data_IF_250079194746
#
_entry.id   IF_250079194746
#
_cell.length_a   1.000
_cell.length_b   1.000
_cell.length_c   1.000
_cell.angle_alpha   90.00
_cell.angle_beta   90.00
_cell.angle_gamma   90.00
#
_symmetry.space_group_name_H-M   'P 1'
#
loop_
_entity.id
_entity.type
_entity.pdbx_description
1 polymer ?
#
# COMPACT_ATOMS: atom_id res chain seq x y z
N UNK A 1 20.75 -22.22 3.87
CA UNK A 1 19.30 -21.89 3.03
C UNK A 1 20.14 -22.61 1.74
N UNK A 2 19.14 -23.61 1.14
CA UNK A 2 19.61 -23.88 -0.09
C UNK A 2 18.41 -22.83 -1.48
N UNK A 3 18.83 -23.11 -2.66
CA UNK A 3 18.26 -22.89 -3.45
C UNK A 3 16.97 -23.19 -3.47
N UNK A 4 16.87 -24.65 -4.00
CA UNK A 4 15.41 -25.45 -3.15
C UNK A 4 14.52 -24.84 -2.20
N UNK A 5 15.26 -24.40 -1.07
CA UNK A 5 14.64 -23.70 0.41
C UNK A 5 13.98 -22.75 -0.19
N UNK A 6 14.89 -21.77 -1.05
CA UNK A 6 14.55 -20.40 -1.58
C UNK A 6 12.92 -20.48 -2.24
N UNK A 7 12.91 -20.97 -3.30
CA UNK A 7 12.01 -21.29 -3.86
C UNK A 7 11.17 -21.93 -3.15
N UNK A 8 10.77 -23.03 -2.88
CA UNK A 8 9.50 -23.49 -1.46
C UNK A 8 9.00 -22.51 -0.87
N UNK A 9 9.72 -21.59 -0.32
CA UNK A 9 9.63 -20.52 0.87
C UNK A 9 8.59 -19.66 -0.14
N UNK A 10 8.95 -18.90 -1.14
CA UNK A 10 8.63 -18.12 -2.00
C UNK A 10 7.31 -18.30 -2.28
N UNK A 11 7.13 -19.65 -2.67
CA UNK A 11 5.79 -20.59 -3.64
C UNK A 11 4.99 -20.39 -2.39
N UNK A 12 5.14 -21.01 -1.08
CA UNK A 12 4.55 -20.53 0.27
C UNK A 12 4.26 -19.29 0.63
N UNK A 13 4.63 -18.42 0.86
CA UNK A 13 4.34 -17.23 0.60
C UNK A 13 3.61 -16.05 -0.21
N UNK A 14 3.52 -16.78 -1.65
CA UNK A 14 3.19 -16.19 -2.86
C UNK A 14 1.72 -15.97 -2.21
N UNK A 15 0.83 -16.69 -2.18
CA UNK A 15 -0.60 -17.03 -1.77
C UNK A 15 -0.62 -15.69 -1.23
N UNK A 16 -0.13 -15.65 0.03
CA UNK A 16 -0.39 -14.68 1.10
C UNK A 16 -0.09 -13.17 0.80
N UNK A 17 0.71 -12.94 -0.38
CA UNK A 17 0.93 -11.66 -0.40
C UNK A 17 0.39 -11.37 -1.91
N UNK A 18 -0.27 -12.03 -2.25
CA UNK A 18 -1.89 -11.97 -3.26
C UNK A 18 -2.59 -11.37 -1.98
N UNK A 19 -3.10 -12.19 -1.12
CA UNK A 19 -4.34 -11.54 -0.74
C UNK A 19 -4.33 -10.39 0.59
N UNK A 20 -3.10 -9.76 0.84
CA UNK A 20 -2.65 -8.90 1.40
C UNK A 20 -2.58 -7.23 0.56
N UNK A 21 -2.09 -7.90 -0.55
CA UNK A 21 -2.33 -6.37 -1.65
C UNK A 21 -2.77 -6.99 -3.10
N UNK A 22 -4.71 -7.42 -2.53
CA UNK A 22 -5.05 -7.17 -3.60
C UNK A 22 -5.76 -8.27 -5.11
N UNK A 23 -4.57 -9.13 -4.82
CA UNK A 23 -4.02 -10.38 -6.01
C UNK A 23 -3.69 -9.65 -6.72
N UNK A 24 -3.46 -10.53 -8.25
CA UNK A 24 -2.34 -10.20 -9.13
C UNK A 24 -3.66 -9.04 -10.17
N UNK A 25 -3.32 -7.81 -10.57
CA UNK A 25 -3.66 -6.82 -11.25
C UNK A 25 -4.45 -7.62 -12.53
N UNK A 26 -5.59 -7.33 -12.63
CA UNK A 26 -6.21 -8.07 -14.03
C UNK A 26 -6.25 -7.68 -15.49
N UNK A 27 -4.57 -7.25 -15.88
CA UNK A 27 -4.08 -6.60 -17.05
C UNK A 27 -3.24 -7.41 -17.37
N UNK A 28 -3.15 -8.54 -18.91
CA UNK A 28 -1.96 -9.24 -19.16
C UNK A 28 -1.09 -8.62 -19.46
N UNK A 29 -1.28 -7.60 -20.28
CA UNK A 29 -0.45 -7.05 -21.43
C UNK A 29 0.41 -6.11 -20.10
N UNK A 30 -0.23 -5.46 -19.52
CA UNK A 30 0.24 -4.93 -18.03
C UNK A 30 1.82 -5.86 -17.42
N UNK A 31 0.99 -6.89 -17.27
CA UNK A 31 1.88 -8.09 -16.40
C UNK A 31 2.81 -8.13 -17.40
N UNK A 32 2.73 -8.76 -18.51
CA UNK A 32 3.33 -9.25 -19.31
C UNK A 32 4.32 -7.96 -19.80
N UNK A 33 4.10 -6.74 -20.02
CA UNK A 33 5.20 -5.84 -20.25
C UNK A 33 6.13 -5.73 -19.01
N UNK A 34 5.72 -5.73 -17.50
CA UNK A 34 6.74 -5.64 -16.32
C UNK A 34 7.47 -7.10 -16.07
N UNK A 35 7.07 -8.12 -16.66
CA UNK A 35 7.68 -9.67 -16.82
C UNK A 35 9.04 -9.47 -17.93
N UNK A 36 8.54 -8.47 -18.63
CA UNK A 36 9.67 -7.89 -20.30
C UNK A 36 10.76 -7.69 -19.43
N UNK A 37 10.75 -6.41 -18.73
CA UNK A 37 11.90 -5.50 -18.11
C UNK A 37 12.20 -6.18 -17.35
N UNK A 38 11.88 -7.24 -16.67
CA UNK A 38 12.37 -8.03 -15.32
C UNK A 38 13.08 -9.22 -15.74
N UNK A 39 12.90 -9.51 -16.91
CA UNK A 39 13.43 -10.98 -18.06
C UNK A 39 14.33 -10.28 -18.48
N UNK A 40 14.99 -9.36 -19.16
CA UNK A 40 15.46 -8.21 -19.78
C UNK A 40 16.69 -7.89 -18.56
N UNK A 41 16.56 -7.62 -17.40
CA UNK A 41 17.53 -7.54 -16.31
C UNK A 41 18.18 -8.47 -16.06
N UNK A 42 17.47 -9.75 -15.92
CA UNK A 42 17.77 -10.96 -15.22
C UNK A 42 18.73 -11.51 -16.58
N UNK A 43 18.47 -11.13 -17.30
CA UNK A 43 19.48 -11.75 -18.40
C UNK A 43 21.22 -11.50 -18.13
N UNK A 44 21.53 -10.06 -17.66
CA UNK A 44 22.23 -9.45 -17.22
C UNK A 44 22.93 -9.60 -15.64
N UNK A 45 22.00 -10.71 -14.76
CA UNK A 45 22.40 -10.96 -13.50
C UNK A 45 23.48 -12.38 -13.65
N UNK A 46 24.36 -12.29 -12.44
CA UNK A 46 25.43 -13.40 -12.50
C UNK A 46 24.46 -14.91 -12.46
N UNK A 47 23.48 -15.02 -12.27
CA UNK A 47 22.44 -16.24 -12.49
C UNK A 47 21.49 -16.07 -13.49
N UNK A 48 21.91 -15.66 -14.76
CA UNK A 48 20.60 -15.32 -15.94
C UNK A 48 19.89 -16.13 -16.45
N UNK A 49 20.20 -17.70 -15.80
CA UNK A 49 19.31 -18.93 -16.20
C UNK A 49 18.41 -19.14 -14.83
N UNK A 50 18.29 -18.58 -13.50
CA UNK A 50 17.73 -18.55 -12.71
C UNK A 50 16.00 -17.44 -12.76
N UNK A 51 14.95 -18.72 -12.45
CA UNK A 51 13.80 -18.38 -12.54
C UNK A 51 12.93 -17.37 -11.64
N UNK A 52 12.74 -16.62 -12.13
CA UNK A 52 12.10 -15.47 -12.05
C UNK A 52 10.16 -15.24 -12.20
N UNK A 53 10.08 -14.85 -11.16
CA UNK A 53 8.41 -14.48 -11.68
C UNK A 53 7.57 -12.91 -10.98
N UNK A 54 7.54 -11.96 -12.10
CA UNK A 54 7.28 -10.89 -11.84
C UNK A 54 5.59 -10.86 -11.82
N UNK A 55 5.17 -10.20 -10.78
CA UNK A 55 3.66 -9.78 -10.64
C UNK A 55 3.53 -8.45 -10.48
N UNK A 56 2.36 -7.90 -11.20
CA UNK A 56 1.72 -6.30 -10.58
C UNK A 56 0.55 -7.03 -9.51
N UNK A 57 1.12 -5.84 -8.49
CA UNK A 57 -0.90 -6.21 -7.93
C UNK A 57 -1.11 -4.87 -7.61
N UNK A 58 -2.59 -5.59 -7.34
CA UNK A 58 -3.74 -4.73 -7.66
C UNK A 58 -3.42 -3.77 -6.03
N UNK A 59 -2.70 -3.16 -5.71
CA UNK A 59 -2.68 -2.30 -4.88
C UNK A 59 -2.63 -0.52 -4.88
N UNK A 60 -2.37 0.17 -4.56
CA UNK A 60 -2.67 1.66 -4.38
C UNK A 60 -1.37 2.16 -3.77
N UNK A 61 -0.94 0.84 -3.01
CA UNK A 61 0.49 1.20 -2.27
C UNK A 61 1.53 1.36 -3.11
N UNK A 62 2.58 2.43 -2.67
CA UNK A 62 3.35 3.14 -4.00
C UNK A 62 4.97 1.99 -3.19
N UNK A 63 4.69 0.56 -4.11
CA UNK A 63 5.33 0.01 -3.28
C UNK A 63 6.32 -1.41 -4.77
N UNK A 64 7.30 -2.13 -4.51
CA UNK A 64 7.72 -3.31 -4.75
C UNK A 64 8.59 -4.17 -3.96
N UNK A 65 8.65 -5.42 -3.94
CA UNK A 65 9.09 -6.24 -3.02
C UNK A 65 9.30 -7.16 -3.57
N UNK A 66 10.59 -8.04 -2.95
CA UNK A 66 11.04 -9.68 -3.50
C UNK A 66 11.11 -10.64 -2.07
N UNK A 67 10.71 -11.78 -3.05
CA UNK A 67 10.57 -13.05 -2.03
C UNK A 67 11.69 -13.75 -2.75
N UNK A 68 12.06 -14.72 -1.51
CA UNK A 68 13.08 -15.81 -2.16
C UNK A 68 12.83 -16.98 -2.66
N UNK A 69 13.40 -17.13 -3.77
CA UNK A 69 13.21 -18.40 -4.99
C UNK A 69 12.73 -16.97 -6.11
N UNK A 70 13.26 -15.82 -6.07
CA UNK A 70 12.48 -15.13 -7.28
C UNK A 70 11.45 -14.50 -7.64
N UNK A 71 10.23 -14.44 -6.66
CA UNK A 71 9.26 -14.08 -6.86
C UNK A 71 9.37 -12.35 -6.55
N UNK A 72 9.27 -11.71 -7.66
CA UNK A 72 9.46 -10.41 -7.59
C UNK A 72 7.77 -9.36 -7.88
N UNK A 73 7.72 -8.48 -7.12
CA UNK A 73 6.01 -7.85 -7.45
C UNK A 73 6.25 -6.44 -7.25
N UNK A 74 5.37 -5.91 -8.38
CA UNK A 74 5.53 -4.20 -8.07
C UNK A 74 3.61 -3.80 -8.12
N UNK A 75 3.52 -2.89 -7.08
CA UNK A 75 2.07 -2.58 -7.21
C UNK A 75 2.08 -1.43 -8.37
N UNK A 76 0.60 -1.32 -8.71
CA UNK A 76 -0.16 -0.25 -9.53
C UNK A 76 0.06 1.43 -8.72
N UNK A 77 0.46 1.54 -7.61
CA UNK A 77 0.87 2.96 -6.86
C UNK A 77 2.27 3.01 -7.67
N UNK A 78 3.08 2.12 -7.78
CA UNK A 78 4.36 2.58 -8.25
C UNK A 78 4.71 2.92 -9.69
N UNK A 79 3.94 1.54 -10.59
CA UNK A 79 3.66 1.84 -11.54
C UNK A 79 3.07 3.37 -12.05
N UNK A 80 2.13 3.79 -11.36
CA UNK A 80 1.43 4.97 -11.62
C UNK A 80 2.83 6.25 -10.90
N UNK A 81 3.56 6.17 -10.25
CA UNK A 81 4.39 7.48 -9.84
C UNK A 81 5.14 7.40 -10.56
N UNK A 82 5.85 6.42 -11.31
CA UNK A 82 7.57 5.98 -12.46
C UNK A 82 6.34 6.75 -13.68
N UNK A 83 7.51 7.77 -14.09
CA UNK A 83 7.43 8.42 -15.36
C UNK A 83 7.69 7.58 -16.56
N UNK A 84 8.79 6.44 -16.63
CA UNK A 84 9.75 6.10 -17.52
C UNK A 84 9.73 4.52 -17.76
N UNK A 85 10.16 3.62 -18.35
CA UNK A 85 10.65 2.47 -18.43
C UNK A 85 12.04 2.19 -17.67
N UNK A 86 12.88 3.34 -17.69
CA UNK A 86 13.83 3.08 -16.85
C UNK A 86 13.94 3.53 -15.28
N UNK A 87 13.00 4.22 -15.00
CA UNK A 87 12.72 4.09 -13.70
C UNK A 87 12.13 3.22 -12.78
N UNK A 88 11.38 2.51 -13.64
CA UNK A 88 10.22 1.01 -13.70
C UNK A 88 11.80 0.02 -13.49
N UNK A 89 12.76 0.01 -14.15
CA UNK A 89 13.90 -0.98 -14.11
C UNK A 89 14.75 -0.78 -13.11
N UNK A 90 15.17 0.49 -12.75
CA UNK A 90 15.96 0.39 -11.35
C UNK A 90 15.12 -0.12 -10.65
N UNK A 91 13.94 0.20 -10.01
CA UNK A 91 13.27 -0.24 -9.00
C UNK A 91 13.37 -2.09 -9.21
N UNK A 92 13.04 -2.01 -10.10
CA UNK A 92 12.98 -3.74 -10.50
C UNK A 92 14.57 -4.20 -9.98
N UNK A 93 15.38 -4.21 -11.12
CA UNK A 93 16.54 -4.04 -10.89
C UNK A 93 17.00 -4.38 -9.33
N UNK A 94 16.32 -3.00 -8.37
CA UNK A 94 16.90 -3.55 -7.30
C UNK A 94 16.26 -4.65 -6.36
N UNK A 95 15.12 -5.00 -6.96
CA UNK A 95 14.47 -6.20 -5.83
C UNK A 95 14.94 -7.33 -6.84
N UNK A 96 15.86 -7.24 -7.61
CA UNK A 96 16.62 -8.62 -8.19
C UNK A 96 17.41 -8.65 -7.53
N UNK A 97 18.51 -7.07 -7.16
CA UNK A 97 19.65 -6.99 -6.33
C UNK A 97 19.06 -8.06 -5.08
N UNK A 98 18.53 -7.90 -4.07
CA UNK A 98 17.92 -8.40 -2.99
C UNK A 98 18.13 -9.84 -3.26
N UNK A 99 17.41 -10.57 -4.29
CA UNK A 99 17.58 -11.93 -4.59
C UNK A 99 19.00 -12.40 -4.75
N UNK A 100 19.15 -11.54 -6.04
CA UNK A 100 20.95 -12.67 -6.29
C UNK A 100 21.94 -12.16 -5.16
N UNK A 101 21.60 -11.49 -4.23
CA UNK A 101 22.92 -10.71 -3.00
C UNK A 101 22.12 -11.81 -2.29
N UNK A 102 20.91 -12.85 -1.86
CA UNK A 102 20.20 -13.46 -1.15
C UNK A 102 20.01 -12.60 -0.05
N UNK A 103 19.87 -11.26 0.35
CA UNK A 103 19.53 -10.23 1.21
C UNK A 103 17.91 -11.24 1.65
N UNK A 104 16.90 -10.91 0.65
CA UNK A 104 15.43 -11.79 1.46
C UNK A 104 16.04 -13.41 1.79
N UNK A 105 16.62 -13.89 1.49
CA UNK A 105 16.65 -15.56 2.04
C UNK A 105 17.36 -15.42 3.49
N UNK A 106 18.70 -14.48 3.42
CA UNK A 106 19.28 -13.95 4.88
C UNK A 106 18.55 -13.50 6.07
N UNK A 107 17.33 -12.61 5.56
CA UNK A 107 16.41 -11.77 6.63
C UNK A 107 15.34 -12.87 6.96
N UNK A 108 14.58 -13.53 6.23
CA UNK A 108 13.64 -14.76 6.77
C UNK A 108 14.34 -15.58 7.64
N UNK A 109 15.48 -16.00 7.37
CA UNK A 109 16.74 -17.35 8.31
C UNK A 109 16.67 -16.33 9.67
N UNK A 110 17.12 -15.34 9.57
CA UNK A 110 16.79 -14.56 11.28
C UNK A 110 15.47 -14.01 11.50
N UNK A 111 14.47 -14.13 10.68
CA UNK A 111 13.47 -13.93 11.43
C UNK A 111 12.81 -15.17 11.81
N UNK A 112 12.93 -16.22 11.45
CA UNK A 112 12.77 -17.75 11.94
C UNK A 112 14.19 -17.88 13.31
N UNK A 113 14.86 -17.75 13.77
CA UNK A 113 15.84 -17.59 13.99
C UNK A 113 15.45 -17.37 15.51
N UNK A 114 14.85 -15.70 15.26
CA UNK A 114 14.96 -14.74 16.61
C UNK A 114 13.23 -14.71 16.90
N UNK A 115 12.00 -15.50 16.24
CA UNK A 115 10.81 -16.49 16.66
C UNK A 115 11.10 -17.74 17.41
N UNK A 116 12.37 -18.09 16.72
CA UNK A 116 12.45 -19.93 18.00
C UNK A 116 13.17 -19.55 19.34
N UNK A 117 13.87 -17.95 19.29
CA UNK A 117 14.11 -17.69 20.57
C UNK A 117 13.56 -16.71 21.40
N UNK A 118 12.37 -16.26 20.74
CA UNK A 118 11.58 -15.48 21.68
C UNK A 118 9.82 -15.98 21.71
N UNK A 119 10.13 -17.48 21.37
CA UNK A 119 8.67 -18.29 21.45
C UNK A 119 7.40 -18.01 22.61
N UNK A 120 6.98 -16.49 22.54
CA UNK A 120 5.93 -16.24 23.26
C UNK A 120 5.61 -14.64 23.19
N UNK A 121 5.17 -14.35 22.24
CA UNK A 121 4.12 -12.61 22.30
C UNK A 121 3.27 -13.06 21.17
N UNK A 122 3.18 -13.74 20.76
CA UNK A 122 1.88 -13.35 19.43
C UNK A 122 0.70 -13.96 19.80
N UNK A 123 0.22 -14.40 20.91
CA UNK A 123 -1.44 -14.59 20.88
C UNK A 123 -2.31 -13.05 21.49
N UNK A 124 -1.35 -11.96 21.78
CA UNK A 124 -2.13 -10.43 22.48
C UNK A 124 -2.74 -9.61 21.37
N UNK A 125 -2.00 -9.56 20.00
CA UNK A 125 -2.05 -8.77 18.58
C UNK A 125 -3.00 -9.40 17.79
N UNK A 126 -2.83 -10.61 17.39
CA UNK A 126 -3.59 -10.94 16.51
C UNK A 126 -5.36 -10.97 16.77
N UNK A 127 -5.58 -10.87 17.60
CA UNK A 127 -7.14 -10.34 17.88
C UNK A 127 -7.29 -9.15 17.60
N UNK A 128 -6.78 -8.08 17.44
CA UNK A 128 -6.51 -6.76 16.62
C UNK A 128 -5.92 -6.42 15.50
N UNK A 129 -5.29 -6.78 15.36
CA UNK A 129 -4.59 -7.09 13.83
C UNK A 129 -4.97 -7.65 12.54
N UNK A 130 -5.97 -8.88 12.83
CA UNK A 130 -5.96 -9.90 11.99
C UNK A 130 -4.98 -10.69 11.36
N UNK A 131 -3.57 -10.80 12.04
CA UNK A 131 -3.01 -11.06 11.18
C UNK A 131 -2.49 -12.24 12.48
N UNK A 132 -2.23 -13.58 11.86
CA UNK A 132 -1.59 -14.31 12.63
C UNK A 132 -0.39 -14.74 12.71
N UNK A 133 0.48 -14.00 13.59
CA UNK A 133 2.00 -14.15 13.83
C UNK A 133 2.56 -15.66 13.64
N UNK A 134 1.81 -16.21 13.99
CA UNK A 134 2.76 -17.55 14.67
C UNK A 134 2.76 -18.17 13.04
N UNK A 135 2.29 -18.23 12.01
CA UNK A 135 1.83 -19.08 10.40
C UNK A 135 3.20 -18.22 9.80
N UNK A 136 3.55 -19.27 8.78
CA UNK A 136 4.78 -19.25 7.85
C UNK A 136 4.44 -17.89 6.80
N UNK A 137 2.94 -17.09 7.21
CA UNK A 137 2.70 -15.69 6.27
C UNK A 137 2.89 -14.80 7.32
N UNK A 138 2.97 -15.04 8.43
CA UNK A 138 3.17 -14.12 9.47
C UNK A 138 4.83 -13.65 9.67
N UNK A 139 5.87 -14.72 9.31
CA UNK A 139 6.96 -14.90 9.20
C UNK A 139 7.44 -13.87 8.22
N UNK A 140 6.98 -13.96 7.16
CA UNK A 140 7.19 -13.29 5.55
C UNK A 140 6.79 -12.03 5.80
N UNK A 141 5.57 -11.37 6.68
CA UNK A 141 4.93 -10.13 6.74
C UNK A 141 6.36 -9.54 7.93
N UNK A 142 6.63 -10.16 8.54
CA UNK A 142 7.72 -9.55 9.69
C UNK A 142 8.80 -9.56 8.94
N UNK A 143 9.12 -10.47 8.54
CA UNK A 143 10.44 -9.99 7.69
C UNK A 143 10.61 -9.18 6.64
N UNK A 144 9.30 -8.65 6.03
CA UNK A 144 9.31 -7.85 4.81
C UNK A 144 9.12 -6.39 5.78
N UNK A 145 8.49 -6.26 7.04
CA UNK A 145 8.73 -5.18 7.36
C UNK A 145 10.27 -4.72 8.44
N UNK A 146 10.67 -5.27 8.77
CA UNK A 146 12.37 -5.00 9.67
C UNK A 146 13.05 -4.65 8.51
N UNK A 147 12.76 -3.93 7.21
CA UNK A 147 13.78 -3.24 6.46
C UNK A 147 14.94 -3.97 6.45
N UNK A 148 15.91 -3.90 4.84
CA UNK A 148 17.21 -4.02 5.00
C UNK A 148 18.27 -3.90 5.49
N UNK A 149 19.96 -4.17 5.94
CA UNK A 149 21.25 -3.61 5.80
C UNK A 149 21.23 -2.48 5.32
N UNK A 150 21.64 -1.51 6.09
CA UNK A 150 22.23 -0.34 5.00
C UNK A 150 23.24 -1.35 3.98
N UNK A 151 24.38 -2.31 4.12
CA UNK A 151 25.07 -2.60 3.39
C UNK A 151 24.70 -3.25 2.04
N UNK A 152 23.44 -4.55 2.72
CA UNK A 152 22.15 -4.95 1.95
C UNK A 152 21.51 -4.29 0.77
N UNK A 153 21.59 -2.71 1.39
CA UNK A 153 20.84 -1.82 0.35
C UNK A 153 21.21 -1.33 -0.39
N UNK A 154 22.67 -1.05 0.22
CA UNK A 154 24.07 -0.55 -0.74
C UNK A 154 24.51 -1.22 -1.93
N UNK A 155 24.56 -2.62 -1.85
CA UNK A 155 24.80 -3.77 -2.45
C UNK A 155 23.90 -3.87 -3.38
N UNK A 156 22.26 -4.07 -3.55
CA UNK A 156 21.18 -4.00 -4.01
C UNK A 156 20.93 -3.07 -5.18
N UNK A 157 20.82 -1.77 -4.29
CA UNK A 157 21.58 -0.75 -5.58
C UNK A 157 22.70 -0.92 -6.46
N UNK A 158 23.93 -1.45 -5.89
CA UNK A 158 24.97 -1.41 -6.63
C UNK A 158 24.92 -2.33 -8.00
N UNK A 159 24.22 -3.45 -7.55
CA UNK A 159 23.32 -4.68 -8.45
C UNK A 159 22.90 -3.81 -9.41
N UNK A 160 21.27 -3.11 -8.77
CA UNK A 160 20.64 -2.99 -9.89
C UNK A 160 20.91 -2.04 -10.69
N UNK A 161 21.92 -0.85 -10.57
CA UNK A 161 22.33 -0.55 -11.42
C UNK A 161 23.31 -0.78 -12.48
N UNK A 162 23.70 -1.74 -12.33
CA UNK A 162 24.98 -2.31 -13.35
C UNK A 162 23.90 -3.14 -14.04
N UNK A 163 22.78 -3.78 -13.77
CA UNK A 163 21.62 -4.71 -14.48
C UNK A 163 21.12 -3.85 -15.66
N UNK A 164 20.96 -2.58 -14.92
CA UNK A 164 19.97 -1.43 -15.65
C UNK A 164 21.08 -1.24 -16.86
N UNK A 165 22.34 -0.86 -16.37
CA UNK A 165 23.54 0.02 -17.57
C UNK A 165 23.53 -1.35 -18.37
N UNK A 166 23.69 -2.86 -18.41
CA UNK A 166 23.85 -3.62 -19.29
C UNK A 166 22.67 -4.20 -20.00
N UNK A 167 21.46 -3.57 -19.46
CA UNK A 167 20.26 -3.78 -20.20
C UNK A 167 19.69 -2.65 -21.27
N UNK A 168 21.27 -1.49 -21.41
CA UNK A 168 21.05 -0.49 -21.70
C UNK A 168 19.53 0.96 -21.22
N UNK A 169 19.81 0.80 -20.20
CA UNK A 169 18.53 2.12 -19.56
C UNK A 169 19.61 3.00 -18.90
N UNK A 170 19.23 3.63 -18.58
CA UNK A 170 19.96 5.09 -18.00
C UNK A 170 19.75 5.12 -16.37
N UNK A 171 21.20 4.46 -15.74
CA UNK A 171 21.41 4.12 -14.34
C UNK A 171 20.58 5.75 -13.57
N UNK A 172 20.73 6.70 -14.16
CA UNK A 172 20.53 8.06 -13.71
C UNK A 172 18.89 8.41 -13.33
N UNK A 173 18.13 7.14 -13.94
CA UNK A 173 16.56 6.93 -13.51
C UNK A 173 16.27 6.53 -12.06
N UNK A 174 17.09 5.61 -12.09
CA UNK A 174 17.17 5.54 -10.36
C UNK A 174 17.01 6.40 -9.45
N UNK A 175 17.98 7.20 -9.50
CA UNK A 175 18.07 8.20 -8.69
C UNK A 175 16.89 9.58 -8.72
N UNK A 176 16.31 9.26 -9.92
CA UNK A 176 15.29 10.67 -10.28
C UNK A 176 14.05 9.52 -9.79
N UNK A 177 13.67 8.60 -9.53
CA UNK A 177 12.39 7.66 -9.02
C UNK A 177 12.48 8.11 -7.37
N UNK A 178 13.96 8.15 -6.76
CA UNK A 178 13.69 8.04 -5.36
C UNK A 178 13.65 9.49 -5.10
N UNK A 179 13.84 10.69 -5.97
CA UNK A 179 13.61 11.96 -5.45
C UNK A 179 12.01 11.63 -5.51
N UNK A 180 10.97 11.41 -6.77
CA UNK A 180 9.47 11.40 -6.38
C UNK A 180 9.01 10.64 -5.74
N UNK A 181 9.57 8.96 -4.89
CA UNK A 181 9.13 8.52 -3.51
C UNK A 181 9.12 9.26 -2.19
N UNK A 182 10.51 10.34 -2.16
CA UNK A 182 10.27 11.47 -1.11
C UNK A 182 9.60 12.02 -1.67
N UNK A 183 8.84 12.77 -2.20
CA UNK A 183 7.97 13.91 -3.14
C UNK A 183 6.56 13.51 -2.37
N UNK A 184 6.20 11.82 -3.23
CA UNK A 184 5.01 11.09 -2.77
C UNK A 184 4.72 11.05 -1.33
N UNK A 185 6.10 10.78 -0.44
CA UNK A 185 5.91 10.89 0.64
C UNK A 185 5.65 12.32 1.74
N UNK A 186 6.57 12.66 1.10
CA UNK A 186 6.10 14.01 1.94
C UNK A 186 4.59 14.78 1.60
N UNK A 187 3.79 14.77 0.25
CA UNK A 187 2.27 14.50 -0.03
C UNK A 187 1.28 13.93 0.77
N UNK A 188 1.69 12.09 0.82
CA UNK A 188 1.25 11.72 1.77
C UNK A 188 0.81 11.98 3.28
N UNK A 189 2.36 12.61 3.92
CA UNK A 189 1.93 13.25 5.31
C UNK A 189 1.62 14.23 5.14
N UNK A 190 1.31 15.37 4.75
CA UNK A 190 0.66 16.61 4.23
C UNK A 190 -0.80 16.39 4.18
N UNK A 191 -0.95 14.99 3.19
CA UNK A 191 -2.55 14.38 3.18
C UNK A 191 -3.07 13.78 4.49
N UNK A 192 -2.29 13.54 4.99
CA UNK A 192 -2.23 12.89 6.72
C UNK A 192 -2.42 13.76 7.95
N UNK A 193 -2.11 15.24 7.39
CA UNK A 193 -2.20 16.24 8.59
C UNK A 193 -0.75 16.43 9.71
N UNK A 194 0.06 15.73 9.05
CA UNK A 194 1.61 15.61 9.59
C UNK A 194 2.46 16.25 9.00
N UNK A 195 3.71 17.06 9.53
CA UNK A 195 4.80 17.66 8.83
C UNK A 195 5.36 17.11 7.43
N UNK A 196 5.67 17.65 6.53
CA UNK A 196 6.03 16.98 5.28
C UNK A 196 7.53 16.30 5.61
N UNK A 197 8.07 17.16 6.75
CA UNK A 197 9.55 15.96 6.91
C UNK A 197 9.60 15.36 7.95
N UNK A 198 8.23 14.16 7.93
CA UNK A 198 8.08 13.30 9.10
C UNK A 198 8.28 11.91 7.58
N UNK A 199 8.94 11.96 6.62
CA UNK A 199 8.53 10.79 5.23
C UNK A 199 9.36 9.73 5.66
N UNK A 200 9.92 9.54 6.38
CA UNK A 200 10.74 8.25 6.82
C UNK A 200 9.82 7.33 7.31
N UNK A 201 8.31 7.58 7.76
CA UNK A 201 7.18 6.63 8.24
C UNK A 201 6.53 6.84 7.26
N UNK A 202 6.72 6.58 5.98
CA UNK A 202 5.30 6.42 4.46
C UNK A 202 6.49 6.14 3.39
N UNK A 203 5.88 4.79 2.35
CA UNK A 203 6.43 3.94 1.43
C UNK A 203 7.45 3.08 1.41
N UNK A 204 7.77 2.89 0.62
CA UNK A 204 8.50 1.99 0.31
C UNK A 204 10.20 2.41 1.01
N UNK A 205 10.72 3.33 1.55
CA UNK A 205 11.42 4.31 2.65
C UNK A 205 11.41 3.18 3.97
N UNK A 206 10.46 2.71 4.51
CA UNK A 206 10.45 2.06 5.72
C UNK A 206 10.80 0.75 5.88
N UNK A 207 10.60 0.38 4.15
CA UNK A 207 11.22 -1.38 3.92
C UNK A 207 12.60 -1.25 3.55
N UNK A 208 12.97 -0.10 2.62
CA UNK A 208 14.60 0.34 2.33
C UNK A 208 14.57 1.72 2.37
N UNK A 209 15.49 1.79 3.70
CA UNK A 209 15.81 3.15 4.01
C UNK A 209 17.16 3.59 3.20
N UNK A 210 16.90 4.27 2.30
CA UNK A 210 17.61 5.10 1.44
C UNK A 210 18.25 6.31 1.64
N UNK A 211 19.33 6.97 0.98
CA UNK A 211 19.71 7.89 1.00
C UNK A 211 19.52 8.35 -0.77
N UNK A 212 19.02 9.06 -0.88
CA UNK A 212 19.50 9.85 -2.38
C UNK A 212 20.98 9.95 -2.90
N UNK A 213 21.46 10.67 -2.18
CA UNK A 213 22.73 10.99 -2.37
C UNK A 213 23.80 9.50 -2.77
N UNK A 214 23.28 8.68 -1.35
CA UNK A 214 23.84 7.27 -1.59
C UNK A 214 23.23 6.82 -3.32
N UNK A 215 22.18 6.46 -3.88
CA UNK A 215 22.16 6.75 -5.22
C UNK A 215 22.90 7.10 -6.18
N UNK A 216 23.07 8.64 -5.99
CA UNK A 216 23.69 9.64 -7.10
C UNK A 216 25.31 9.27 -6.91
N UNK A 217 25.60 8.79 -5.68
CA UNK A 217 26.99 8.26 -5.81
C UNK A 217 26.79 6.63 -6.75
N UNK A 218 26.36 6.09 -6.56
CA UNK A 218 26.50 5.17 -7.58
C UNK A 218 25.80 5.24 -8.71
N UNK A 219 25.04 5.78 -9.40
CA UNK A 219 24.85 5.80 -10.82
C UNK A 219 25.89 6.69 -11.28
N UNK A 220 26.71 7.65 -10.86
CA UNK A 220 27.59 8.70 -11.04
C UNK A 220 29.24 7.54 -11.67
N UNK A 221 28.87 6.38 -10.72
CA UNK A 221 30.02 5.71 -10.75
C UNK A 221 29.74 4.86 -11.80
N UNK A 222 28.49 4.09 -12.11
CA UNK A 222 28.49 3.41 -13.02
C UNK A 222 28.31 4.18 -14.31
N UNK A 223 27.51 5.66 -14.75
CA UNK A 223 27.93 6.14 -15.72
C UNK A 223 28.80 6.70 -16.22
N UNK A 224 29.89 7.04 -15.23
CA UNK A 224 31.67 7.27 -15.55
C UNK A 224 32.33 5.92 -16.83
N UNK A 225 31.79 4.49 -16.40
CA UNK A 225 31.88 3.25 -17.83
C UNK A 225 30.87 2.78 -19.09
N UNK A 226 29.81 3.92 -19.20
CA UNK A 226 28.98 3.97 -20.31
C UNK A 226 28.21 5.17 -20.74
N UNK A 227 29.56 5.99 -20.51
CA UNK A 227 29.02 7.73 -21.26
C UNK A 227 27.92 8.03 -21.19
N UNK A 228 26.57 7.91 -20.19
CA UNK A 228 25.72 8.09 -19.67
C UNK A 228 24.65 8.34 -20.62
N UNK A 229 24.51 7.39 -22.00
CA UNK A 229 23.62 7.28 -22.82
C UNK A 229 22.69 5.88 -22.62
N UNK A 230 21.71 5.55 -22.15
CA UNK A 230 20.72 5.09 -21.35
C UNK A 230 19.45 5.49 -22.21
N UNK A 231 18.38 4.33 -22.34
CA UNK A 231 17.24 4.76 -23.08
C UNK A 231 16.18 5.24 -21.76
N UNK A 232 15.48 6.00 -21.79
CA UNK A 232 14.41 6.26 -20.86
C UNK A 232 12.97 5.48 -21.17
N UNK A 233 12.57 5.34 -22.60
CA UNK A 233 11.48 4.42 -22.80
C UNK A 233 10.32 5.48 -22.22
N UNK A 234 10.20 6.47 -22.31
CA UNK A 234 9.04 7.32 -21.32
C UNK A 234 7.79 6.78 -22.14
N UNK A 235 7.62 7.44 -23.56
CA UNK A 235 6.39 7.21 -24.34
C UNK A 235 5.24 6.18 -24.37
N UNK A 236 6.86 4.88 -24.08
CA UNK A 236 6.07 3.26 -24.12
C UNK A 236 6.02 3.13 -23.21
N UNK A 237 6.08 3.30 -21.94
CA UNK A 237 6.05 3.33 -20.60
C UNK A 237 4.35 3.86 -20.52
N UNK A 238 4.41 5.25 -20.58
CA UNK A 238 3.28 5.88 -20.70
C UNK A 238 1.69 5.20 -21.39
N UNK A 239 2.10 4.90 -22.79
CA UNK A 239 1.14 4.04 -23.46
C UNK A 239 1.10 2.80 -22.73
N UNK A 240 1.52 2.05 -22.13
CA UNK A 240 1.30 0.56 -21.44
C UNK A 240 0.75 1.41 -19.87
N UNK A 241 0.31 2.54 -19.38
CA UNK A 241 -0.04 2.86 -18.72
C UNK A 241 -1.74 3.30 -18.79
N UNK A 242 -1.66 4.06 -19.99
CA UNK A 242 -3.27 4.31 -20.22
C UNK A 242 -4.55 3.73 -20.19
N UNK A 243 -5.38 4.08 -19.13
CA UNK A 243 -6.35 3.29 -18.97
C UNK A 243 -5.92 2.10 -17.76
N UNK A 244 -4.98 2.75 -17.03
CA UNK A 244 -4.92 1.48 -15.90
C UNK A 244 -5.37 2.15 -14.40
N UNK A 245 -6.17 1.01 -13.92
CA UNK A 245 -6.61 1.85 -12.74
C UNK A 245 -5.55 2.13 -11.63
N UNK A 246 -6.54 3.63 -11.01
CA UNK A 246 -5.64 4.35 -10.21
C UNK A 246 -6.91 4.74 -8.98
N UNK A 247 -5.53 4.44 -7.69
CA UNK A 247 -7.17 4.55 -6.34
C UNK A 247 -7.07 3.21 -6.51
N UNK A 248 -8.46 2.97 -5.43
CA UNK A 248 -9.27 2.48 -5.20
C UNK A 248 -9.87 1.19 -5.83
N UNK A 249 -9.83 0.15 -5.58
CA UNK A 249 -10.85 -0.98 -6.66
C UNK A 249 -12.41 -1.16 -6.20
N UNK A 250 -12.99 -0.79 -7.18
CA UNK A 250 -14.31 -0.58 -6.86
C UNK A 250 -15.46 -2.06 -6.39
N UNK A 251 -14.16 -3.11 -6.81
CA UNK A 251 -14.29 -4.22 -6.17
C UNK A 251 -14.32 -4.84 -4.99
N UNK A 252 -13.21 -3.63 -4.20
CA UNK A 252 -12.87 -3.34 -2.83
C UNK A 252 -13.50 -2.85 -2.25
N UNK A 253 -14.46 -1.50 -2.83
CA UNK A 253 -14.86 -0.36 -2.33
C UNK A 253 -13.69 0.79 -2.43
N UNK A 254 -14.41 1.59 -2.29
CA UNK A 254 -13.55 2.79 -2.52
C UNK A 254 -14.02 4.12 -1.13
N UNK A 255 -13.10 5.13 -1.09
CA UNK A 255 -13.26 5.81 -0.18
C UNK A 255 -13.04 7.20 -1.35
N UNK A 256 -13.62 8.06 -1.08
CA UNK A 256 -13.70 9.45 -1.31
C UNK A 256 -14.10 10.09 -0.11
N UNK A 257 -12.56 11.16 0.27
CA UNK A 257 -12.47 11.90 1.30
C UNK A 257 -12.53 11.42 2.73
N UNK A 258 -14.51 11.66 3.41
CA UNK A 258 -14.01 10.89 5.15
C UNK A 258 -14.90 9.77 4.33
N UNK A 259 -15.41 9.59 3.03
CA UNK A 259 -16.42 8.49 3.05
C UNK A 259 -15.69 7.50 2.60
N UNK A 260 -16.48 5.84 3.25
CA UNK A 260 -15.92 4.77 2.07
C UNK A 260 -17.63 4.27 1.68
N UNK A 261 -17.29 3.54 0.72
CA UNK A 261 -18.80 3.01 -0.15
C UNK A 261 -18.26 1.73 -1.09
N UNK A 262 -18.77 0.78 -0.95
CA UNK A 262 -18.91 -0.88 -1.70
C UNK A 262 -19.95 -0.85 -2.09
N UNK A 263 -19.61 -1.05 -3.44
CA UNK A 263 -20.85 -1.23 -4.64
C UNK A 263 -21.19 -2.47 -4.20
N UNK A 264 -20.65 -3.74 -4.19
CA UNK A 264 -21.20 -4.91 -4.10
C UNK A 264 -21.84 -5.33 -2.70
N UNK A 265 -21.31 -5.22 -1.64
CA UNK A 265 -21.88 -4.74 -0.20
C UNK A 265 -23.15 -3.83 -0.12
N UNK A 266 -23.60 -3.03 -0.91
CA UNK A 266 -24.43 -1.97 -1.26
C UNK A 266 -24.15 -1.31 0.31
N UNK A 267 -23.26 -0.63 1.00
CA UNK A 267 -22.72 0.00 2.32
C UNK A 267 -21.92 1.04 1.91
N UNK A 268 -22.44 2.12 2.95
CA UNK A 268 -21.65 3.48 2.81
C UNK A 268 -21.35 3.38 4.72
N UNK A 269 -20.35 4.47 4.92
CA UNK A 269 -20.00 4.96 6.09
C UNK A 269 -19.44 6.28 6.20
N UNK A 270 -19.24 6.97 6.82
CA UNK A 270 -18.67 8.25 7.00
C UNK A 270 -17.73 8.50 8.38
N UNK A 271 -16.40 8.68 8.43
CA UNK A 271 -15.52 8.86 9.02
C UNK A 271 -15.55 10.42 9.95
N UNK A 272 -15.02 10.70 10.89
CA UNK A 272 -14.84 12.06 11.58
C UNK A 272 -14.03 12.78 11.28
N UNK A 273 -13.93 13.89 10.97
CA UNK A 273 -13.53 15.03 10.50
C UNK A 273 -11.64 15.12 11.51
N UNK A 274 -10.82 15.11 10.42
CA UNK A 274 -9.51 14.90 11.15
C UNK A 274 -8.55 13.15 11.11
N UNK A 275 -9.88 12.22 10.91
CA UNK A 275 -9.69 10.76 10.20
C UNK A 275 -9.17 10.87 8.84
N UNK A 276 -7.96 10.33 8.30
CA UNK A 276 -8.02 9.72 7.35
C UNK A 276 -8.54 8.41 6.76
N UNK A 277 -8.85 8.17 5.93
CA UNK A 277 -9.47 6.60 5.40
C UNK A 277 -8.51 5.71 4.56
N UNK A 278 -7.82 4.72 4.95
CA UNK A 278 -7.16 3.81 4.11
C UNK A 278 -7.91 2.64 3.46
N UNK A 279 -8.43 2.41 2.54
CA UNK A 279 -8.76 1.25 1.85
C UNK A 279 -8.23 -0.17 1.68
N UNK A 280 -8.24 -1.20 2.57
CA UNK A 280 -7.21 -2.20 2.97
C UNK A 280 -8.04 -3.83 2.45
N UNK A 281 -7.60 -4.83 1.73
CA UNK A 281 -7.85 -5.78 1.04
C UNK A 281 -8.94 -6.59 2.11
N UNK A 282 -8.32 -6.43 3.94
CA UNK A 282 -9.14 -6.98 4.46
C UNK A 282 -9.78 -6.44 5.27
N UNK A 283 -9.73 -5.03 5.37
CA UNK A 283 -10.20 -3.91 6.45
C UNK A 283 -10.01 -2.30 5.97
N UNK A 284 -10.86 -1.68 6.11
CA UNK A 284 -10.82 0.06 5.79
C UNK A 284 -10.80 -0.01 7.22
N UNK A 285 -9.78 0.94 7.46
CA UNK A 285 -9.31 1.69 8.55
C UNK A 285 -9.09 3.29 8.16
N UNK A 286 -9.48 3.90 9.47
CA UNK A 286 -9.26 5.20 9.35
C UNK A 286 -8.37 5.77 10.74
N UNK A 287 -7.44 6.92 10.25
CA UNK A 287 -6.39 6.92 11.86
C UNK A 287 -6.52 8.58 11.64
N UNK A 288 -6.52 9.36 13.25
CA UNK A 288 -6.18 10.32 13.29
C UNK A 288 -4.74 10.89 13.71
N UNK A 289 -4.61 12.24 13.88
CA UNK A 289 -3.56 12.41 14.81
C UNK A 289 -3.33 12.48 16.29
N UNK A 290 -4.41 12.48 16.73
CA UNK A 290 -4.77 12.29 18.30
C UNK A 290 -4.43 10.35 18.59
N UNK A 291 -4.38 9.57 17.68
CA UNK A 291 -4.13 8.49 17.88
C UNK A 291 -5.37 7.51 18.09
N UNK A 292 -6.46 8.13 17.16
CA UNK A 292 -7.54 7.49 17.44
C UNK A 292 -7.89 6.97 16.10
N UNK A 293 -8.10 5.57 16.31
CA UNK A 293 -8.37 4.56 14.92
C UNK A 293 -9.40 4.15 14.85
N UNK A 294 -10.29 4.01 13.45
CA UNK A 294 -11.40 3.31 13.08
C UNK A 294 -10.88 1.67 12.04
N UNK A 295 -11.68 0.62 12.56
CA UNK A 295 -11.23 -0.49 11.74
C UNK A 295 -12.94 -0.73 11.32
N UNK A 296 -13.25 -1.22 10.05
CA UNK A 296 -14.65 -2.13 9.50
C UNK A 296 -13.76 -3.29 8.67
N UNK A 297 -14.40 -3.92 8.96
CA UNK A 297 -14.46 -5.56 8.48
C UNK A 297 -15.78 -6.32 8.33
N UNK A 298 -15.16 -7.47 7.83
CA UNK A 298 -16.48 -8.18 7.79
C UNK A 298 -16.56 -9.33 8.84
N UNK A 299 -16.99 -9.53 9.81
CA UNK A 299 -17.15 -10.73 10.84
C UNK A 299 -17.71 -12.19 10.08
N UNK A 300 -17.79 -13.33 10.96
CA UNK A 300 -18.44 -14.38 9.90
C UNK A 300 -20.13 -14.21 9.89
N UNK A 301 -20.63 -14.75 9.39
CA UNK A 301 -21.79 -14.99 9.18
C UNK A 301 -22.60 -14.91 10.50
N UNK A 302 -23.94 -14.87 10.85
CA UNK A 302 -24.25 -14.69 12.49
C UNK A 302 -25.43 -14.81 12.19
N UNK A 303 -26.46 -16.27 12.84
CA UNK A 303 -27.65 -16.11 13.07
C UNK A 303 -28.35 -15.53 14.35
N UNK A 304 -27.32 -15.44 15.23
CA UNK A 304 -27.85 -14.96 17.15
C UNK A 304 -27.58 -13.46 16.50
N UNK A 305 -28.74 -13.06 17.78
CA UNK A 305 -28.35 -11.57 17.51
C UNK A 305 -26.94 -10.79 18.01
N UNK A 306 -27.06 -9.31 17.74
CA UNK A 306 -25.71 -8.73 18.15
C UNK A 306 -24.86 -9.01 19.49
N UNK A 307 -25.77 -8.61 20.57
CA UNK A 307 -25.44 -8.60 21.47
C UNK A 307 -24.48 -9.86 22.07
N UNK A 308 -25.46 -10.87 21.51
CA UNK A 308 -24.82 -12.37 21.64
C UNK A 308 -23.41 -12.68 21.09
N UNK A 309 -23.40 -12.02 20.00
CA UNK A 309 -22.36 -12.07 18.84
C UNK A 309 -20.94 -11.40 19.43
N UNK A 310 -21.28 -10.31 20.05
CA UNK A 310 -20.00 -9.52 20.99
C UNK A 310 -19.60 -10.39 21.79
N UNK A 311 -20.43 -10.85 22.44
CA UNK A 311 -19.91 -11.49 23.69
C UNK A 311 -19.06 -12.83 23.83
N UNK A 312 -20.42 -13.83 22.51
CA UNK A 312 -19.48 -15.25 22.67
C UNK A 312 -18.53 -15.30 21.15
N UNK A 313 -18.59 -14.93 20.35
CA UNK A 313 -17.88 -14.75 19.12
C UNK A 313 -16.50 -13.58 19.25
N UNK A 314 -17.04 -12.46 18.96
CA UNK A 314 -16.07 -11.17 18.35
C UNK A 314 -15.05 -11.43 19.97
N UNK A 315 -15.53 -10.87 20.86
CA UNK A 315 -15.15 -10.48 21.99
C UNK A 315 -14.76 -11.80 23.41
N UNK A 316 -15.34 -12.88 22.33
CA UNK A 316 -14.95 -14.17 23.83
C UNK A 316 -13.53 -14.38 24.11
N UNK A 317 -13.47 -14.13 25.43
CA UNK A 317 -12.76 -13.93 26.79
C UNK A 317 -12.38 -12.95 26.73
N UNK A 318 -12.95 -11.75 26.27
CA UNK A 318 -12.91 -10.36 27.23
C UNK A 318 -14.17 -10.05 28.00
N UNK A 319 -13.36 -8.93 29.04
CA UNK A 319 -14.75 -8.58 30.13
C UNK A 319 -15.42 -7.25 28.87
N UNK A 320 -16.52 -6.96 28.43
CA UNK A 320 -17.46 -6.16 27.81
C UNK A 320 -18.00 -5.53 29.24
N UNK A 321 -18.20 -4.20 29.18
CA UNK A 321 -19.05 -3.46 29.25
C UNK A 321 -19.73 -2.47 28.65
N UNK A 322 -20.81 -1.99 29.05
CA UNK A 322 -22.33 -1.26 28.20
C UNK A 322 -22.52 -1.62 27.10
N UNK A 323 -22.63 -3.08 27.35
CA UNK A 323 -23.78 -3.82 26.01
C UNK A 323 -24.88 -3.54 26.05
N UNK A 324 -24.89 -2.85 24.45
CA UNK A 324 -25.99 -2.11 23.95
C UNK A 324 -26.43 -3.25 22.78
N UNK A 325 -28.05 -3.11 22.61
CA UNK A 325 -28.95 -3.39 21.51
C UNK A 325 -29.26 -2.35 20.80
N UNK A 326 -28.51 -1.98 19.33
CA UNK A 326 -28.96 -0.71 19.03
C UNK A 326 -29.84 -0.95 18.12
N UNK A 327 -30.27 -0.24 16.93
CA UNK A 327 -30.58 -0.14 15.13
C UNK A 327 -30.01 0.71 14.64
N UNK A 328 -29.70 0.89 13.82
CA UNK A 328 -28.66 1.84 12.74
C UNK A 328 -29.46 1.50 11.20
N UNK A 329 -30.05 2.33 10.89
CA UNK A 329 -30.58 2.92 10.11
C UNK A 329 -31.12 1.48 9.14
N UNK A 330 -32.16 0.88 9.85
CA UNK A 330 -33.00 -0.52 9.71
C UNK A 330 -32.46 -1.51 10.27
N UNK A 331 -31.28 -2.07 10.81
CA UNK A 331 -30.16 -2.77 10.82
C UNK A 331 -30.13 -3.43 12.09
N UNK A 332 -30.12 -4.35 12.71
CA UNK A 332 -29.97 -5.02 14.27
C UNK A 332 -28.27 -4.64 14.29
N UNK A 333 -28.02 -4.28 15.32
CA UNK A 333 -26.68 -4.03 15.42
C UNK A 333 -26.65 -3.95 17.63
N UNK A 334 -25.42 -4.24 18.09
CA UNK A 334 -25.05 -4.15 19.39
C UNK A 334 -23.62 -3.29 19.48
N UNK A 335 -23.48 -2.54 20.42
CA UNK A 335 -22.21 -1.84 21.13
C UNK A 335 -21.40 -2.25 22.07
N UNK A 336 -20.62 -2.39 22.80
CA UNK A 336 -19.85 -2.88 24.23
C UNK A 336 -18.55 -2.01 24.32
N UNK A 337 -18.12 -1.74 25.33
CA UNK A 337 -16.48 -1.63 25.17
C UNK A 337 -16.07 -2.44 26.21
N UNK A 338 -14.71 -1.93 26.23
CA UNK A 338 -13.12 -2.57 26.70
C UNK A 338 -12.17 -2.01 27.01
N UNK A 339 -11.82 -1.83 27.50
CA UNK A 339 -10.28 -1.28 27.59
C UNK A 339 -9.08 -2.80 27.62
N UNK A 340 -8.03 -2.45 26.80
CA UNK A 340 -6.44 -3.37 26.50
C UNK A 340 -5.86 -3.07 26.73
N UNK A 341 -4.82 -4.10 27.33
CA UNK A 341 -3.17 -3.54 27.51
C UNK A 341 -2.65 -3.71 26.13
N UNK A 342 -1.87 -2.79 25.72
CA UNK A 342 -0.55 -2.86 24.55
C UNK A 342 0.37 -3.30 24.77
N UNK A 343 1.50 -2.82 24.70
CA UNK A 343 3.17 -2.98 24.24
C UNK A 343 3.29 -1.14 24.14
N UNK A 344 2.48 -0.46 23.63
CA UNK A 344 2.15 1.43 23.37
C UNK A 344 1.82 1.54 25.03
N UNK A 345 0.92 1.07 25.94
CA UNK A 345 -0.12 1.20 26.43
C UNK A 345 -1.40 0.53 26.53
N UNK A 346 -2.36 1.23 27.42
CA UNK A 346 -3.73 0.98 27.18
C UNK A 346 -4.37 1.90 26.47
N UNK A 347 -5.22 1.01 25.98
CA UNK A 347 -6.14 1.63 24.98
C UNK A 347 -7.65 1.24 25.24
N UNK A 348 -8.92 2.41 25.09
CA UNK A 348 -10.37 2.29 24.93
C UNK A 348 -10.54 1.61 23.72
N UNK A 349 -11.11 0.27 23.72
CA UNK A 349 -11.90 0.02 22.79
C UNK A 349 -13.67 -0.27 22.52
N UNK A 350 -14.07 0.55 21.81
CA UNK A 350 -15.84 0.43 21.52
C UNK A 350 -15.70 -0.69 20.64
N UNK A 351 -16.56 -1.84 20.52
CA UNK A 351 -16.79 -2.53 19.64
C UNK A 351 -18.12 -2.29 18.87
N UNK A 352 -18.60 -2.00 18.20
CA UNK A 352 -19.81 -2.01 17.09
C UNK A 352 -20.07 -3.29 16.41
N UNK A 353 -21.30 -4.58 16.31
CA UNK A 353 -21.39 -5.47 15.12
C UNK A 353 -22.64 -5.13 14.48
N UNK A 354 -23.09 -5.15 13.53
CA UNK A 354 -24.14 -4.71 12.91
C UNK A 354 -24.40 -5.90 11.86
N UNK A 355 -26.20 -6.70 12.27
CA UNK A 355 -26.46 -7.74 11.24
C UNK A 355 -27.08 -6.59 9.79
N UNK A 356 -26.52 -7.38 8.56
CA UNK A 356 -27.21 -6.73 7.53
C UNK A 356 -27.63 -8.41 6.87
N UNK A 357 -28.77 -8.57 6.77
CA UNK A 357 -28.93 -9.98 6.46
C UNK A 357 -28.42 -11.81 7.28
N UNK A 358 -27.20 -12.19 6.37
CA UNK A 358 -26.16 -13.07 7.13
C UNK A 358 -25.41 -12.29 7.37
N UNK A 359 -24.61 -11.17 6.77
CA UNK A 359 -23.66 -10.55 6.85
C UNK A 359 -23.37 -10.01 8.55
N UNK A 360 -22.55 -10.22 8.65
CA UNK A 360 -22.19 -9.00 9.60
C UNK A 360 -21.10 -8.14 9.62
N UNK A 361 -20.85 -6.60 9.45
CA UNK A 361 -20.29 -5.72 9.43
C UNK A 361 -19.87 -5.13 11.03
N UNK A 362 -18.33 -5.20 11.49
CA UNK A 362 -17.78 -4.79 12.49
C UNK A 362 -17.13 -3.76 12.42
N UNK A 363 -17.18 -2.36 13.38
CA UNK A 363 -16.56 -1.76 13.30
C UNK A 363 -16.02 -1.74 14.96
N UNK A 364 -14.50 -1.33 14.64
CA UNK A 364 -13.74 -1.38 16.05
C UNK A 364 -13.13 0.37 16.16
N UNK A 365 -13.61 0.95 17.52
CA UNK A 365 -12.82 2.57 17.40
C UNK A 365 -11.82 2.12 18.92
N UNK A 366 -11.01 2.33 18.73
CA UNK A 366 -9.40 2.33 19.28
C UNK A 366 -9.31 3.86 19.65
N UNK A 367 -9.16 3.92 20.70
CA UNK A 367 -8.41 5.80 21.72
C UNK A 367 -7.58 5.38 22.61
N UNK A 368 -6.56 6.40 23.02
CA UNK A 368 -6.10 6.40 23.81
C UNK A 368 -6.91 6.74 24.92
N UNK A 369 -6.96 6.02 26.54
CA UNK A 369 -7.63 6.83 27.32
C UNK A 369 -7.67 8.14 27.61
N UNK A 370 -6.86 8.67 27.19
CA UNK A 370 -7.09 10.22 27.66
C UNK A 370 -8.08 11.40 26.95
N UNK A 371 -8.65 10.73 25.77
CA UNK A 371 -8.49 11.27 24.77
C UNK A 371 -10.10 10.74 24.18
N UNK A 372 -10.72 9.32 24.75
CA UNK A 372 -11.64 8.78 24.66
C UNK A 372 -13.42 9.46 24.50
N UNK A 373 -12.97 10.80 25.73
CA UNK A 373 -14.38 11.26 25.90
C UNK A 373 -14.57 12.50 24.92
N UNK A 374 -13.43 13.00 24.23
CA UNK A 374 -13.51 14.19 22.98
C UNK A 374 -13.86 13.31 21.70
N UNK A 375 -13.27 11.97 21.83
CA UNK A 375 -13.92 11.05 20.19
C UNK A 375 -15.36 10.66 20.18
N UNK A 376 -15.74 10.33 21.58
CA UNK A 376 -17.29 9.59 21.21
C UNK A 376 -18.41 10.10 20.99
N UNK A 377 -18.48 11.36 20.62
CA UNK A 377 -19.47 11.97 19.21
C UNK A 377 -19.10 11.74 18.07
N UNK A 378 -17.82 11.49 17.47
CA UNK A 378 -17.06 11.09 16.27
C UNK A 378 -17.69 9.71 16.26
N UNK A 379 -17.54 9.03 16.98
CA UNK A 379 -17.53 7.93 17.15
C UNK A 379 -19.15 7.23 16.86
N UNK A 380 -20.17 8.03 17.68
CA UNK A 380 -21.39 7.71 17.44
C UNK A 380 -21.99 8.37 15.64
N UNK A 381 -21.35 9.52 15.20
CA UNK A 381 -21.95 9.77 14.30
C UNK A 381 -21.46 8.96 13.24
N UNK A 382 -20.09 8.59 13.34
CA UNK A 382 -19.83 7.03 12.66
C UNK A 382 -21.00 6.39 12.52
N UNK A 383 -21.38 5.84 13.47
CA UNK A 383 -22.10 4.82 13.72
C UNK A 383 -23.05 4.54 12.77
N UNK A 384 -23.98 6.01 12.94
CA UNK A 384 -25.00 6.23 12.72
C UNK A 384 -25.11 6.51 11.22
N UNK A 385 -23.72 6.76 10.32
CA UNK A 385 -23.41 7.01 9.26
C UNK A 385 -23.50 5.94 8.51
N UNK A 386 -23.48 4.69 9.36
CA UNK A 386 -23.47 3.66 8.47
C UNK A 386 -24.70 3.03 7.37
N UNK A 387 -25.16 2.88 6.24
CA UNK A 387 -26.25 2.43 5.60
C UNK A 387 -26.52 1.74 4.39
N UNK A 388 -27.08 1.15 3.68
CA UNK A 388 -27.10 1.05 2.43
C UNK A 388 -27.00 2.48 1.35
N UNK A 389 -26.45 2.04 0.32
CA UNK A 389 -26.12 2.80 -0.93
C UNK A 389 -27.51 2.75 -1.60
N UNK A 390 -27.81 4.11 -2.03
CA UNK A 390 -29.13 4.02 -3.23
C UNK A 390 -28.69 3.74 -4.14
N UNK A 391 -29.27 3.48 -5.58
CA UNK A 391 -28.72 3.04 -6.91
C UNK A 391 -28.49 4.05 -7.44
N UNK A 392 -28.73 5.42 -7.15
CA UNK A 392 -28.27 6.33 -7.68
C UNK A 392 -26.39 6.10 -7.25
N UNK A 393 -26.47 6.03 -6.36
CA UNK A 393 -24.80 6.45 -5.19
C UNK A 393 -23.93 4.90 -5.66
N UNK A 394 -24.86 3.77 -5.87
CA UNK A 394 -24.02 2.76 -6.52
C UNK A 394 -23.74 2.49 -7.57
N UNK A 395 -24.78 3.48 -8.68
CA UNK A 395 -24.18 3.71 -9.86
C UNK A 395 -23.12 4.73 -10.32
N UNK A 396 -22.83 5.43 -9.50
CA UNK A 396 -21.73 6.93 -9.23
C UNK A 396 -20.44 6.38 -8.82
N UNK A 397 -20.30 4.95 -8.23
CA UNK A 397 -18.87 4.41 -7.55
C UNK A 397 -18.66 3.67 -9.32
N UNK A 398 -17.11 4.80 -9.77
CA UNK A 398 -16.85 4.57 -11.26
C UNK A 398 -15.32 4.41 -10.28
N UNK A 399 -14.45 3.34 -11.02
CA UNK A 399 -12.75 3.16 -11.14
C UNK A 399 -12.62 4.78 -11.54
N UNK A 400 -11.40 5.16 -10.95
CA UNK A 400 -10.40 6.25 -11.28
C UNK A 400 -9.40 5.42 -12.15
N UNK A 401 -8.73 6.49 -13.15
CA UNK A 401 -7.92 5.52 -14.42
C UNK A 401 -7.23 6.66 -14.94
N UNK A 402 -5.86 6.07 -15.12
CA UNK A 402 -4.52 6.88 -15.49
C UNK A 402 -5.37 7.08 -17.37
N UNK A 403 -4.98 8.39 -17.37
CA UNK A 403 -5.25 8.97 -18.63
C UNK A 403 -3.75 9.66 -19.44
N UNK A 404 -3.31 9.63 -20.42
CA UNK A 404 -2.32 10.11 -20.80
C UNK A 404 -3.04 10.84 -21.87
N UNK A 405 -2.24 12.18 -21.57
CA UNK A 405 -2.86 13.67 -22.28
C UNK A 405 -1.87 14.33 -23.11
N UNK A 406 -2.03 15.07 -23.74
CA UNK A 406 -1.15 15.91 -24.25
C UNK A 406 -1.31 17.07 -24.26
N UNK A 407 -0.18 17.65 -23.46
CA UNK A 407 -0.28 19.08 -23.21
C UNK A 407 -0.73 20.13 -24.20
N UNK A 408 -1.58 21.19 -24.36
CA UNK A 408 -2.13 21.60 -25.73
C UNK A 408 -1.33 23.36 -25.09
N UNK A 409 -1.41 24.06 -26.27
CA UNK A 409 -0.77 25.61 -25.62
C UNK A 409 -1.91 25.96 -24.93
N UNK A 410 -1.39 26.67 -23.92
CA UNK A 410 -2.19 27.63 -23.01
C UNK A 410 -2.89 26.77 -21.54
N UNK A 411 -2.10 25.23 -21.40
CA UNK A 411 -2.13 24.59 -20.75
C UNK A 411 -1.19 25.48 -19.47
N UNK A 412 -1.94 25.03 -18.23
CA UNK A 412 -0.69 25.17 -17.08
C UNK A 412 -0.85 24.23 -15.92
N UNK A 413 0.01 24.17 -15.08
CA UNK A 413 -0.15 22.85 -14.16
C UNK A 413 -1.08 23.70 -13.57
N UNK A 414 -2.21 24.56 -12.92
CA UNK A 414 -3.03 24.71 -11.95
C UNK A 414 -4.39 24.34 -12.76
N UNK A 415 -4.19 24.84 -14.42
CA UNK A 415 -5.23 24.22 -15.25
C UNK A 415 -5.76 22.76 -15.59
N UNK A 416 -4.43 22.26 -15.72
CA UNK A 416 -4.60 20.39 -15.47
C UNK A 416 -4.74 19.89 -14.19
N UNK A 417 -4.45 20.37 -13.07
CA UNK A 417 -4.21 20.38 -11.53
C UNK A 417 -6.18 20.18 -11.62
N UNK A 418 -6.91 21.29 -11.92
CA UNK A 418 -8.37 22.00 -11.59
C UNK A 418 -8.74 20.52 -12.09
N UNK A 419 -8.42 19.84 -13.43
CA UNK A 419 -9.43 18.80 -13.69
C UNK A 419 -9.14 17.78 -13.18
N UNK A 420 -8.42 17.21 -12.18
CA UNK A 420 -8.02 15.99 -10.99
C UNK A 420 -9.18 15.79 -10.40
N UNK A 421 -9.69 14.88 -9.95
CA UNK A 421 -11.18 13.86 -9.24
C UNK A 421 -10.89 14.36 -7.44
N UNK A 422 -9.86 15.14 -7.36
CA UNK A 422 -9.80 15.63 -5.72
C UNK A 422 -10.20 16.77 -5.01
N UNK A 423 -10.44 16.66 -3.83
CA UNK A 423 -11.40 17.94 -3.54
C UNK A 423 -9.95 19.02 -3.19
N UNK A 424 -8.88 18.24 -2.52
CA UNK A 424 -7.50 19.04 -2.04
C UNK A 424 -6.24 18.58 -2.48
N UNK A 425 -5.40 19.48 -2.76
CA UNK A 425 -4.00 19.37 -3.14
C UNK A 425 -4.06 19.19 -4.18
N UNK A 426 -4.71 19.63 -5.46
CA UNK A 426 -4.65 18.83 -6.67
C UNK A 426 -3.18 19.54 -7.28
N UNK A 427 -3.10 20.18 -6.83
CA UNK A 427 -1.56 20.99 -7.79
C UNK A 427 -0.45 20.34 -7.35
N UNK A 428 -0.37 19.79 -6.15
CA UNK A 428 0.86 19.16 -5.35
C UNK A 428 0.69 17.64 -6.06
N UNK A 429 -0.86 17.12 -5.96
CA UNK A 429 -0.94 15.53 -6.55
C UNK A 429 -0.33 15.89 -8.27
N UNK A 430 -1.01 16.53 -8.52
CA UNK A 430 -0.71 16.75 -10.14
C UNK A 430 0.74 16.66 -10.49
N UNK A 431 1.94 17.40 -9.71
CA UNK A 431 3.34 17.65 -9.86
C UNK A 431 3.65 16.74 -9.42
N UNK A 432 3.13 15.70 -8.49
CA UNK A 432 3.82 14.59 -8.05
C UNK A 432 4.15 12.93 -8.56
N UNK A 433 2.60 13.33 -9.52
CA UNK A 433 2.09 12.21 -10.48
C UNK A 433 3.09 12.48 -11.26
N UNK A 434 3.56 13.59 -12.06
CA UNK A 434 4.21 13.69 -13.02
C UNK A 434 5.95 13.95 -13.00
N UNK A 435 6.13 13.86 -12.01
CA UNK A 435 7.77 14.22 -11.46
C UNK A 435 8.09 15.64 -11.74
N UNK A 436 7.07 16.61 -11.75
CA UNK A 436 7.54 17.84 -12.29
C UNK A 436 7.97 18.59 -10.55
N UNK A 437 8.87 19.46 -11.05
CA UNK A 437 9.65 20.14 -9.10
C UNK A 437 8.80 21.58 -9.30
N UNK A 438 8.92 21.92 -7.71
CA UNK A 438 8.07 23.24 -7.70
C UNK A 438 8.58 24.38 -8.81
N UNK A 439 8.05 25.34 -9.23
CA UNK A 439 7.95 26.18 -10.07
C UNK A 439 7.93 25.74 -11.48
N UNK A 440 8.21 24.91 -11.85
CA UNK A 440 8.34 23.79 -13.35
C UNK A 440 7.21 24.08 -13.60
N UNK A 441 6.98 24.60 -14.62
CA UNK A 441 6.03 23.95 -15.79
C UNK A 441 5.16 23.24 -16.76
N UNK A 442 4.71 23.32 -18.03
CA UNK A 442 4.04 22.22 -18.76
C UNK A 442 4.59 22.65 -19.79
N UNK A 443 5.06 21.57 -21.11
CA UNK A 443 5.66 22.50 -22.26
C UNK A 443 4.30 21.65 -23.24
N UNK A 444 4.18 22.57 -24.20
CA UNK A 444 3.33 21.74 -24.98
C UNK A 444 3.38 20.94 -25.93
N UNK A 445 2.52 19.68 -26.11
CA UNK A 445 3.14 18.34 -27.05
C UNK A 445 3.97 17.78 -25.90
N UNK A 446 4.09 17.67 -24.85
CA UNK A 446 4.40 16.73 -23.70
C UNK A 446 3.29 15.87 -23.36
N UNK A 447 3.67 14.48 -22.99
CA UNK A 447 2.80 13.66 -22.52
C UNK A 447 2.60 13.67 -20.74
N UNK A 448 1.23 13.84 -20.52
CA UNK A 448 1.63 13.16 -18.99
C UNK A 448 0.27 12.91 -18.36
N UNK A 449 0.73 12.44 -16.87
CA UNK A 449 -0.45 11.49 -17.05
C UNK A 449 -1.75 12.46 -15.77
N UNK A 450 -2.75 12.35 -16.24
CA UNK A 450 -4.26 12.48 -15.41
C UNK A 450 -4.59 11.42 -14.41
N UNK A 451 -5.59 11.67 -14.23
CA UNK A 451 -6.48 11.02 -13.21
C UNK A 451 -7.81 11.55 -13.49
N UNK A 452 -9.29 10.12 -13.84
CA UNK A 452 -9.94 10.63 -14.67
C UNK A 452 -11.17 9.67 -13.83
#
# INVERSE_FOLDING_TARGET
MSAEDEAKMGAEAHPDILGQFGGAYDDPKLQAYVAGIGTRLVGHTETPGSTFRFTVLNSTIVNAMALPGGYIYVTRGLLALADDEAELAGVVGHEIGHVTGRHTAQRYSQAMAANVATGILGVATSIFTGVNLGDVAGLAATAYIQGYSRDQESEADSLGIRYMNASGWTPDSMATFLGKLRDQSRLEAVLAGRSPDAVDEFSMFASHPRTVDRVKDAAAAAGKGSGGQGAVGRDLYLAHLDGMLVGDDPGEGVVRGRVFSHAGLGIRFEVPQGYRLTNGTKAVTAQNSDGGVIRFDMGKEAQMDMTSYLQSQWAKGSRLSNIEAITINGMPAATGMTRLSTNKGAVDARLLAIKDGKAVYRMLFLTPPQVTAQHAEGQRRTTYSVRHLTDAERADIKPLRLKIITVKAGDTVESLAERLPYDDHRVERFRVLNGLAEGKGVTPGEKLKMVM
#
